data_IF_363327169288
#
_entry.id   IF_363327169288
#
_cell.length_a   1.000
_cell.length_b   1.000
_cell.length_c   1.000
_cell.angle_alpha   90.00
_cell.angle_beta   90.00
_cell.angle_gamma   90.00
#
_symmetry.space_group_name_H-M   'P 1'
#
loop_
_entity.id
_entity.type
_entity.pdbx_description
1 polymer ?
#
# COMPACT_ATOMS: atom_id res chain seq x y z
N UNK A 1 -0.78 6.40 0.95
CA UNK A 1 -0.39 5.46 -0.46
C UNK A 1 -1.83 4.93 -1.11
N UNK A 2 -2.02 4.70 -2.32
CA UNK A 2 -3.09 3.33 -2.77
C UNK A 2 -2.68 2.73 -3.54
N UNK A 3 -1.48 2.56 -4.04
CA UNK A 3 -0.45 2.21 -4.78
C UNK A 3 0.91 2.22 -5.35
N UNK A 4 2.68 1.73 -5.34
CA UNK A 4 3.10 2.17 -5.36
C UNK A 4 3.39 1.59 -7.12
N UNK A 5 2.74 1.81 -8.20
CA UNK A 5 2.34 1.58 -9.39
C UNK A 5 2.37 3.00 -9.90
N UNK A 6 3.32 3.62 -11.05
CA UNK A 6 2.56 5.11 -10.81
C UNK A 6 1.59 5.51 -11.70
N UNK A 7 0.80 3.92 -12.92
CA UNK A 7 -0.27 4.39 -13.24
C UNK A 7 -1.69 4.54 -12.57
N UNK A 8 -1.41 3.45 -11.37
CA UNK A 8 -2.54 2.97 -10.64
C UNK A 8 -2.76 4.51 -9.51
N UNK A 9 -1.03 4.65 -9.20
CA UNK A 9 -1.54 6.03 -8.67
C UNK A 9 -1.58 7.42 -8.86
N UNK A 10 -1.50 7.89 -10.12
CA UNK A 10 -1.65 9.08 -10.94
C UNK A 10 -3.22 8.89 -10.89
N UNK A 11 -3.96 8.21 -11.72
CA UNK A 11 -5.07 8.02 -11.77
C UNK A 11 -6.20 8.29 -10.21
N UNK A 12 -5.40 7.85 -9.14
CA UNK A 12 -6.20 8.32 -7.95
C UNK A 12 -6.21 9.67 -7.86
N UNK A 13 -4.86 9.59 -7.17
CA UNK A 13 -4.30 11.07 -6.93
C UNK A 13 -4.00 12.01 -7.70
N UNK A 14 -4.05 12.27 -8.85
CA UNK A 14 -4.14 13.03 -9.90
C UNK A 14 -3.62 14.15 -9.45
N UNK A 15 -1.81 13.90 -9.62
CA UNK A 15 -1.08 14.97 -8.75
C UNK A 15 -0.86 16.08 -9.83
N UNK A 16 -0.53 17.22 -9.19
CA UNK A 16 -0.26 18.53 -10.13
C UNK A 16 1.12 18.88 -9.83
N UNK A 17 1.70 18.73 -8.50
CA UNK A 17 3.01 19.74 -8.36
C UNK A 17 4.17 18.45 -7.78
N UNK A 18 3.82 17.45 -7.19
CA UNK A 18 4.01 16.54 -6.31
C UNK A 18 4.26 14.59 -6.91
N UNK A 19 4.94 13.87 -6.87
CA UNK A 19 4.44 12.43 -7.94
C UNK A 19 4.73 11.32 -6.26
N UNK A 20 4.51 10.34 -7.25
CA UNK A 20 4.56 9.17 -5.92
C UNK A 20 5.97 8.91 -5.75
N UNK A 21 7.28 9.72 -6.86
CA UNK A 21 8.49 9.60 -6.49
C UNK A 21 8.97 10.18 -5.49
N UNK A 22 7.92 11.68 -4.99
CA UNK A 22 8.30 12.76 -4.52
C UNK A 22 7.96 11.78 -2.58
N UNK A 23 6.94 11.19 -2.93
CA UNK A 23 6.35 10.28 -1.65
C UNK A 23 7.20 9.39 -1.35
N UNK A 24 8.08 8.54 -2.01
CA UNK A 24 8.97 7.91 -1.86
C UNK A 24 10.35 8.05 -1.39
N UNK A 25 10.77 9.58 -1.81
CA UNK A 25 11.75 10.06 -1.46
C UNK A 25 11.59 10.58 -0.25
N UNK A 26 10.26 11.15 -0.04
CA UNK A 26 10.23 11.63 1.90
C UNK A 26 10.70 9.93 2.53
N UNK A 27 10.06 8.91 2.12
CA UNK A 27 10.12 8.17 3.47
C UNK A 27 11.48 7.64 3.24
N UNK A 28 12.01 7.32 2.14
CA UNK A 28 13.48 6.97 1.87
C UNK A 28 14.66 7.70 2.95
N UNK A 29 14.39 9.58 2.46
CA UNK A 29 15.06 10.32 3.56
C UNK A 29 14.58 10.16 4.54
N UNK A 30 13.52 10.19 5.49
CA UNK A 30 12.92 10.09 6.82
C UNK A 30 13.59 8.69 7.41
N UNK A 31 13.74 7.81 6.77
CA UNK A 31 14.71 6.51 7.25
C UNK A 31 16.04 6.75 7.39
N UNK A 32 16.48 7.59 6.38
CA UNK A 32 18.26 7.66 6.17
C UNK A 32 18.27 8.58 7.79
N UNK A 33 17.47 9.42 8.15
CA UNK A 33 17.52 10.19 9.49
C UNK A 33 17.15 9.73 10.84
N UNK A 34 16.79 7.80 10.59
CA UNK A 34 16.40 7.31 11.54
C UNK A 34 14.97 7.73 12.05
N UNK A 35 14.17 8.68 11.47
CA UNK A 35 12.86 8.37 11.78
C UNK A 35 12.13 6.92 11.21
N UNK A 36 11.11 7.25 12.73
CA UNK A 36 9.79 5.98 12.47
C UNK A 36 8.74 6.36 11.23
N UNK A 37 8.88 5.57 10.31
CA UNK A 37 7.86 5.63 8.91
C UNK A 37 6.62 5.18 8.74
N UNK A 38 5.76 5.77 9.44
CA UNK A 38 4.22 4.75 9.16
C UNK A 38 3.94 5.13 7.62
N UNK A 39 2.98 3.86 7.21
CA UNK A 39 2.35 4.32 5.49
C UNK A 39 1.31 3.69 5.67
N UNK A 40 0.02 4.94 5.19
CA UNK A 40 -1.42 4.61 5.52
C UNK A 40 -1.44 3.55 3.77
N UNK A 41 -1.26 2.90 3.66
CA UNK A 41 -1.81 2.17 2.91
C UNK A 41 -3.46 2.32 2.19
N UNK A 42 -4.00 2.49 0.96
CA UNK A 42 -5.08 2.61 0.65
C UNK A 42 -5.80 1.51 0.19
N UNK A 43 -6.33 0.33 0.96
CA UNK A 43 -6.47 -0.98 0.88
C UNK A 43 -8.07 -1.03 0.01
N UNK A 44 -7.73 -1.53 -1.46
CA UNK A 44 -8.86 -2.41 -2.52
C UNK A 44 -9.00 -3.18 -2.66
N UNK A 45 -9.64 -4.76 -2.20
CA UNK A 45 -9.43 -5.72 -3.07
C UNK A 45 -9.59 -5.96 -4.24
N UNK A 46 -8.40 -6.58 -4.91
CA UNK A 46 -8.16 -7.33 -6.18
C UNK A 46 -7.39 -5.76 -6.86
N UNK A 47 -6.91 -4.85 -6.18
CA UNK A 47 -5.86 -4.11 -6.61
C UNK A 47 -4.97 -4.10 -6.01
N UNK A 48 -4.67 -3.66 -4.46
CA UNK A 48 -3.82 -3.96 -3.67
C UNK A 48 -3.30 -4.74 -3.40
N UNK A 49 -4.04 -5.65 -3.40
CA UNK A 49 -3.53 -7.02 -2.81
C UNK A 49 -3.30 -8.32 -4.56
N UNK A 50 -2.46 -7.47 -5.06
CA UNK A 50 -2.26 -8.38 -6.41
C UNK A 50 -0.77 -8.68 -6.44
N UNK A 51 -0.14 -9.23 -6.68
CA UNK A 51 1.56 -10.21 -6.41
C UNK A 51 2.16 -9.27 -7.05
N UNK A 52 1.90 -8.24 -7.96
CA UNK A 52 2.35 -7.31 -8.32
C UNK A 52 2.85 -5.40 -7.58
N UNK A 53 1.76 -5.56 -6.61
CA UNK A 53 1.39 -4.81 -5.83
C UNK A 53 2.03 -5.42 -4.34
N UNK A 54 2.30 -6.89 -4.26
CA UNK A 54 2.83 -7.19 -3.15
C UNK A 54 4.60 -6.80 -3.50
N UNK A 55 4.74 -7.73 -4.53
CA UNK A 55 6.28 -7.62 -4.79
C UNK A 55 6.56 -6.15 -5.01
N UNK A 56 6.12 -4.88 -5.46
CA UNK A 56 6.43 -3.77 -4.96
C UNK A 56 6.53 -2.99 -3.91
N UNK A 57 5.53 -3.66 -2.79
CA UNK A 57 5.37 -3.17 -1.48
C UNK A 57 6.98 -3.83 -0.82
N UNK A 58 7.18 -5.28 -1.02
CA UNK A 58 8.00 -5.69 -0.21
C UNK A 58 9.36 -5.54 -0.53
N UNK A 59 9.78 -4.53 -1.95
CA UNK A 59 10.73 -4.17 -2.59
C UNK A 59 11.03 -2.71 -1.48
N UNK A 60 9.64 -2.21 -1.42
CA UNK A 60 9.96 -0.63 -0.43
C UNK A 60 10.10 -1.06 1.06
N UNK A 61 9.94 -1.94 1.37
CA UNK A 61 9.97 -2.92 2.74
C UNK A 61 11.31 -2.67 3.35
N UNK A 62 11.75 -3.60 2.02
CA UNK A 62 13.08 -4.05 2.25
C UNK A 62 14.22 -3.39 1.89
N UNK A 63 14.65 -2.56 0.96
CA UNK A 63 14.53 -1.64 0.60
C UNK A 63 14.94 -0.23 1.98
N UNK A 64 13.99 0.08 2.27
CA UNK A 64 13.83 1.39 3.37
C UNK A 64 13.46 0.65 4.92
N UNK A 65 13.84 -0.47 5.60
CA UNK A 65 13.00 -0.71 6.53
C UNK A 65 11.83 -0.15 6.99
N UNK A 66 11.05 -0.34 6.66
CA UNK A 66 9.84 0.75 7.23
C UNK A 66 9.34 0.01 8.14
N UNK A 67 8.83 0.36 9.03
CA UNK A 67 8.28 0.68 10.59
C UNK A 67 6.58 0.05 10.25
N UNK A 68 6.10 0.46 10.08
CA UNK A 68 4.65 0.44 9.67
C UNK A 68 4.01 0.60 8.41
N UNK A 69 2.87 -0.16 8.26
CA UNK A 69 2.04 0.20 7.55
C UNK A 69 0.55 0.05 8.41
N UNK A 70 0.00 1.05 8.06
CA UNK A 70 -1.43 1.57 8.35
C UNK A 70 -2.40 1.04 6.87
N UNK A 71 -3.01 0.10 7.50
CA UNK A 71 -3.83 -0.20 6.57
C UNK A 71 -5.49 0.57 6.48
N UNK A 72 -5.82 1.12 5.70
CA UNK A 72 -6.99 1.63 5.72
C UNK A 72 -7.91 1.50 4.49
N UNK A 73 -9.25 1.08 4.42
CA UNK A 73 -9.98 0.96 3.30
C UNK A 73 -10.34 1.99 2.65
N UNK A 74 -9.87 2.04 1.06
CA UNK A 74 -10.36 3.09 0.29
C UNK A 74 -11.70 3.03 0.13
N UNK A 75 -12.31 3.86 0.75
CA UNK A 75 -13.50 4.33 0.86
C UNK A 75 -14.39 5.30 -0.15
N UNK A 76 -13.87 4.56 -0.95
CA UNK A 76 -14.52 5.85 -2.46
C UNK A 76 -15.46 4.19 -3.26
N UNK A 77 -16.55 4.99 -4.45
CA UNK A 77 -17.57 4.21 -4.05
C UNK A 77 -16.68 3.38 -5.28
N UNK A 78 -16.90 1.91 -5.40
CA UNK A 78 -16.09 0.65 -5.73
C UNK A 78 -16.22 1.17 -7.67
N UNK A 79 -17.51 1.09 -7.96
CA UNK A 79 -17.55 1.95 -9.67
C UNK A 79 -16.87 2.84 -10.05
N UNK A 80 -16.89 3.97 -9.75
CA UNK A 80 -16.23 5.14 -10.01
C UNK A 80 -14.96 4.77 -9.75
N UNK A 81 -14.00 4.21 -8.55
CA UNK A 81 -12.92 3.85 -8.82
C UNK A 81 -12.74 2.73 -9.95
N UNK A 82 -13.11 2.00 -9.97
CA UNK A 82 -12.63 0.78 -10.87
C UNK A 82 -12.66 1.43 -12.46
N UNK A 83 -13.96 2.38 -12.70
CA UNK A 83 -13.59 3.11 -13.92
C UNK A 83 -12.74 4.18 -14.31
N UNK A 84 -12.24 4.53 -13.26
CA UNK A 84 -10.83 5.74 -12.95
C UNK A 84 -9.42 5.11 -13.19
N UNK A 85 -9.68 3.70 -13.00
CA UNK A 85 -7.77 3.17 -13.31
C UNK A 85 -7.67 2.70 -13.76
N UNK A 86 -6.48 2.32 -14.18
CA UNK A 86 -6.09 1.03 -14.89
C UNK A 86 -6.21 -0.56 -14.33
N UNK A 87 -6.76 -1.42 -15.01
CA UNK A 87 -7.07 -2.60 -14.79
C UNK A 87 -5.69 -3.56 -13.90
N UNK A 88 -5.74 -4.23 -13.11
CA UNK A 88 -4.57 -4.83 -12.11
C UNK A 88 -3.91 -5.72 -13.56
N UNK A 89 -2.59 -5.29 -12.90
CA UNK A 89 -1.59 -5.94 -14.03
C UNK A 89 -1.21 -7.60 -13.59
N UNK A 90 -1.63 -7.76 -12.79
CA UNK A 90 -1.59 -9.10 -11.77
C UNK A 90 -2.50 -9.73 -11.30
N UNK A 91 -2.83 -11.49 -10.76
CA UNK A 91 -3.52 -11.90 -9.96
C UNK A 91 -3.86 -11.32 -8.73
N UNK A 92 -4.85 -11.07 -7.96
CA UNK A 92 -5.42 -10.90 -6.68
C UNK A 92 -4.64 -12.26 -5.77
N UNK A 93 -4.36 -12.00 -4.48
CA UNK A 93 -3.69 -13.04 -4.02
C UNK A 93 -4.67 -13.46 -2.71
N UNK A 94 -5.29 -12.24 -2.26
CA UNK A 94 -6.55 -11.78 -1.46
C UNK A 94 -5.48 -11.11 -0.61
N UNK A 95 -6.52 -10.32 0.55
CA UNK A 95 -6.41 -9.30 1.82
C UNK A 95 -5.29 -10.18 2.85
N UNK A 96 -6.21 -11.13 3.29
CA UNK A 96 -5.54 -12.28 3.63
C UNK A 96 -4.00 -12.99 4.08
N UNK A 97 -3.98 -13.65 2.24
CA UNK A 97 -2.73 -13.86 2.54
C UNK A 97 -1.48 -12.82 2.18
N UNK A 98 -1.62 -11.33 1.36
CA UNK A 98 -1.42 -10.52 1.48
C UNK A 98 -0.75 -10.10 2.15
N UNK A 99 -1.29 -9.95 4.03
CA UNK A 99 -0.71 -10.10 5.13
C UNK A 99 -0.24 -10.48 6.00
N UNK A 100 -0.62 -12.01 5.60
CA UNK A 100 0.13 -12.83 6.02
C UNK A 100 1.54 -12.92 5.40
N UNK A 101 1.90 -13.00 4.41
CA UNK A 101 3.29 -12.62 3.15
C UNK A 101 4.12 -11.44 3.86
N UNK A 102 3.68 -10.34 4.17
CA UNK A 102 4.08 -9.10 4.57
C UNK A 102 4.50 -9.53 5.96
N UNK A 103 4.22 -10.13 7.27
CA UNK A 103 4.08 -10.29 7.97
C UNK A 103 5.24 -11.80 8.43
N UNK A 104 5.11 -12.37 7.81
CA UNK A 104 5.94 -13.72 7.71
C UNK A 104 7.54 -13.12 6.87
N UNK A 105 7.14 -12.18 5.33
CA UNK A 105 8.44 -11.44 5.02
C UNK A 105 9.37 -10.88 5.89
N UNK A 106 8.81 -10.32 6.53
CA UNK A 106 9.17 -8.77 7.43
C UNK A 106 8.43 -8.93 8.81
N UNK A 107 8.95 -9.38 9.81
CA UNK A 107 8.69 -10.12 11.11
C UNK A 107 8.92 -9.06 11.69
N UNK A 108 9.68 -7.23 11.87
CA UNK A 108 9.63 -6.26 12.54
C UNK A 108 8.50 -5.35 11.77
N UNK A 109 7.69 -5.80 10.84
CA UNK A 109 6.99 -4.84 10.03
C UNK A 109 5.76 -4.23 10.84
N UNK A 110 5.17 -3.33 11.34
CA UNK A 110 3.96 -3.20 11.90
C UNK A 110 2.95 -3.02 11.20
N UNK A 111 1.84 -3.88 11.14
CA UNK A 111 0.65 -3.94 10.29
C UNK A 111 -0.43 -3.57 11.22
N UNK A 112 -0.99 -2.58 11.09
CA UNK A 112 -2.11 -2.09 11.55
C UNK A 112 -3.46 -2.17 10.94
N UNK A 113 -4.40 -1.78 11.42
CA UNK A 113 -5.52 -1.76 10.68
C UNK A 113 -6.42 -1.14 11.81
N UNK A 114 -7.46 -0.40 11.52
CA UNK A 114 -8.07 0.65 11.93
C UNK A 114 -9.60 0.35 12.03
N UNK A 115 -10.08 -0.65 11.15
CA UNK A 115 -11.42 -1.04 11.84
C UNK A 115 -11.77 -2.35 12.22
N UNK A 116 -12.17 -1.68 13.28
CA UNK A 116 -13.09 -3.02 14.51
C UNK A 116 -13.59 -3.80 13.42
N UNK A 117 -13.21 -5.11 13.42
CA UNK A 117 -13.97 -5.92 13.00
C UNK A 117 -15.60 -6.09 13.54
N UNK A 118 -16.74 -6.38 12.72
CA UNK A 118 -17.72 -6.15 14.19
C UNK A 118 -17.91 -7.60 14.65
N UNK A 119 -17.22 -8.59 13.90
CA UNK A 119 -16.55 -9.70 14.58
C UNK A 119 -15.35 -10.12 14.89
N UNK A 120 -15.22 -10.64 15.96
CA UNK A 120 -13.54 -11.01 15.83
C UNK A 120 -13.27 -12.42 15.47
N UNK A 121 -12.59 -12.99 14.50
CA UNK A 121 -12.12 -14.27 14.15
C UNK A 121 -11.42 -14.75 14.90
#
# INVERSE_FOLDING_TARGET
>A
LNSLDPDLYDAYYRPKRYGLSDALKTIRESKKRGLFVSVNLLVFPGITDTESEFSQISSLIKETRLDMIQMRNLNIDPELYLNSIPPPKSAAIGIAPFIRGLKRRFPRLIIGYFNRPSHLF
#
